data_IF_222870949662
#
_entry.id   IF_222870949662
#
_cell.length_a   1.000
_cell.length_b   1.000
_cell.length_c   1.000
_cell.angle_alpha   90.00
_cell.angle_beta   90.00
_cell.angle_gamma   90.00
#
_symmetry.space_group_name_H-M   'P 1'
#
loop_
_entity.id
_entity.type
_entity.pdbx_description
1 polymer ?
#
# COMPACT_ATOMS: atom_id res chain seq x y z
N UNK A 1 -14.14 -9.24 -35.13
CA UNK A 1 -13.43 -9.99 -34.26
C UNK A 1 -12.25 -9.26 -33.57
N UNK A 2 -12.51 -9.47 -32.34
CA UNK A 2 -11.82 -8.39 -31.31
C UNK A 2 -10.64 -9.33 -30.82
N UNK A 3 -9.08 -9.42 -30.82
CA UNK A 3 -8.06 -10.08 -30.54
C UNK A 3 -8.42 -10.16 -29.01
N UNK A 4 -8.43 -11.59 -28.95
CA UNK A 4 -7.98 -12.66 -27.42
C UNK A 4 -6.36 -12.41 -26.80
N UNK A 5 -6.32 -11.57 -26.58
CA UNK A 5 -4.84 -10.91 -25.81
C UNK A 5 -5.24 -10.84 -24.38
N UNK A 6 -6.47 -11.36 -23.45
CA UNK A 6 -6.85 -11.00 -22.39
C UNK A 6 -6.51 -11.58 -21.25
N UNK A 7 -6.27 -12.80 -21.71
CA UNK A 7 -6.37 -14.15 -20.18
C UNK A 7 -5.02 -14.62 -19.55
N UNK A 8 -3.90 -14.13 -19.90
CA UNK A 8 -2.86 -14.50 -19.32
C UNK A 8 -2.16 -13.55 -18.31
N UNK A 9 -2.16 -12.26 -18.85
CA UNK A 9 -1.12 -11.03 -17.96
C UNK A 9 -2.23 -10.68 -16.99
N UNK A 10 -3.60 -10.56 -17.34
CA UNK A 10 -4.49 -10.04 -16.28
C UNK A 10 -4.59 -10.62 -14.85
N UNK A 11 -4.65 -11.80 -15.12
CA UNK A 11 -4.60 -13.17 -14.00
C UNK A 11 -3.49 -12.93 -12.86
N UNK A 12 -2.58 -12.78 -13.71
CA UNK A 12 -1.37 -12.55 -12.71
C UNK A 12 -1.47 -11.15 -11.90
N UNK A 13 -2.10 -10.07 -12.84
CA UNK A 13 -1.56 -8.93 -11.90
C UNK A 13 -3.12 -8.68 -10.73
N UNK A 14 -4.31 -9.40 -11.07
CA UNK A 14 -5.24 -9.60 -10.07
C UNK A 14 -5.06 -10.30 -8.65
N UNK A 15 -3.96 -11.26 -8.99
CA UNK A 15 -3.71 -11.92 -7.97
C UNK A 15 -3.24 -11.47 -6.85
N UNK A 16 -1.65 -10.62 -7.89
CA UNK A 16 -0.48 -9.54 -6.97
C UNK A 16 -1.71 -8.43 -6.32
N UNK A 17 -2.30 -8.15 -6.88
CA UNK A 17 -3.39 -6.75 -6.39
C UNK A 17 -3.71 -7.04 -4.96
N UNK A 18 -4.57 -8.76 -5.18
CA UNK A 18 -5.40 -8.99 -4.10
C UNK A 18 -4.62 -9.42 -2.36
N UNK A 19 -3.59 -9.50 -3.13
CA UNK A 19 -2.03 -9.89 -2.56
C UNK A 19 -2.05 -8.30 -1.27
N UNK A 20 -1.46 -7.55 -2.27
CA UNK A 20 -1.78 -5.92 -1.65
C UNK A 20 -2.41 -5.44 -0.82
N UNK A 21 -3.98 -5.93 -0.99
CA UNK A 21 -5.38 -5.11 -0.04
C UNK A 21 -4.89 -6.12 0.80
N UNK A 22 -4.98 -7.45 0.72
CA UNK A 22 -4.73 -8.52 1.93
C UNK A 22 -3.29 -8.05 3.51
N UNK A 23 -2.57 -7.48 2.84
CA UNK A 23 -1.33 -7.24 3.39
C UNK A 23 -1.43 -5.93 4.31
N UNK A 24 -1.88 -4.76 3.64
CA UNK A 24 -2.07 -3.82 3.91
C UNK A 24 -3.09 -3.61 4.49
N UNK A 25 -4.37 -4.09 4.61
CA UNK A 25 -5.67 -4.08 5.28
C UNK A 25 -5.25 -4.58 6.71
N UNK A 26 -4.29 -6.22 6.72
CA UNK A 26 -3.79 -6.47 7.97
C UNK A 26 -2.97 -5.95 8.69
N UNK A 27 -2.42 -5.13 8.29
CA UNK A 27 -1.17 -4.01 8.54
C UNK A 27 -1.82 -2.86 8.99
N UNK A 28 -2.57 -2.11 8.56
CA UNK A 28 -3.47 -1.30 9.00
C UNK A 28 -4.69 -1.29 10.26
N UNK A 29 -5.00 -3.05 10.75
CA UNK A 29 -5.72 -3.12 11.64
C UNK A 29 -5.03 -3.35 12.72
N UNK A 30 -3.82 -3.79 12.44
CA UNK A 30 -2.69 -4.06 13.46
C UNK A 30 -2.00 -2.99 14.03
N UNK A 31 -1.81 -2.21 13.34
CA UNK A 31 -1.04 -0.69 13.85
C UNK A 31 -2.27 0.22 14.63
N UNK A 32 -3.57 -0.19 13.83
CA UNK A 32 -5.14 0.96 15.01
C UNK A 32 -5.15 0.03 16.18
N UNK A 33 -5.07 -1.50 16.04
CA UNK A 33 -5.21 -2.02 17.65
C UNK A 33 -3.77 -1.68 18.61
N UNK A 34 -2.53 -1.73 17.79
CA UNK A 34 -1.57 -1.09 18.72
C UNK A 34 -1.42 0.61 19.23
N UNK A 35 -2.35 1.22 18.24
CA UNK A 35 -2.40 2.72 18.59
C UNK A 35 -3.55 2.65 19.69
N UNK A 36 -4.71 2.06 19.70
CA UNK A 36 -5.45 1.79 20.77
C UNK A 36 -5.45 1.95 22.16
N UNK A 37 -4.06 0.55 22.31
CA UNK A 37 -3.65 0.41 23.18
C UNK A 37 -2.37 1.68 24.20
N UNK A 38 -2.32 2.44 23.77
CA UNK A 38 -1.22 3.67 24.02
C UNK A 38 -2.43 4.08 25.19
N UNK A 39 -1.71 4.31 26.51
CA UNK A 39 -2.29 4.81 27.82
C UNK A 39 -2.32 6.28 27.44
N UNK A 40 -1.00 6.82 26.65
CA UNK A 40 -1.19 8.56 26.79
C UNK A 40 -0.84 8.96 25.44
N UNK A 41 -1.08 8.99 24.11
CA UNK A 41 -0.70 9.56 23.02
C UNK A 41 0.55 10.73 22.97
N UNK A 42 0.18 11.50 23.74
CA UNK A 42 0.70 12.57 24.01
C UNK A 42 1.78 12.55 24.83
N UNK A 43 2.15 11.71 25.64
CA UNK A 43 3.14 10.96 26.13
C UNK A 43 4.29 10.91 24.82
N UNK A 44 3.99 10.19 24.01
CA UNK A 44 4.28 9.39 22.74
C UNK A 44 4.01 9.97 21.45
N UNK A 45 4.44 11.14 21.20
CA UNK A 45 3.52 11.88 20.18
C UNK A 45 4.21 11.67 19.00
N UNK A 46 5.28 11.49 18.71
CA UNK A 46 5.76 10.94 17.24
C UNK A 46 5.71 9.46 16.62
N UNK A 47 5.97 8.29 18.15
CA UNK A 47 5.55 6.69 17.88
C UNK A 47 4.55 7.09 17.65
N UNK A 48 3.25 7.64 18.67
CA UNK A 48 1.43 7.07 18.41
C UNK A 48 1.14 8.42 17.00
N UNK A 49 1.95 9.80 16.26
CA UNK A 49 1.42 9.97 14.76
C UNK A 49 2.19 9.29 13.87
N UNK A 50 3.20 8.63 14.55
CA UNK A 50 3.53 7.76 12.86
C UNK A 50 2.58 6.62 12.86
N UNK A 51 2.37 6.08 13.93
CA UNK A 51 1.87 4.76 13.81
C UNK A 51 0.40 4.90 13.62
N UNK A 52 -0.34 6.20 13.55
CA UNK A 52 -1.58 6.42 13.07
C UNK A 52 -1.70 6.70 11.62
N UNK A 53 -0.68 7.38 11.55
CA UNK A 53 -0.34 7.70 9.67
C UNK A 53 0.03 6.48 8.64
N UNK A 54 0.73 5.50 9.11
CA UNK A 54 0.99 4.63 8.85
C UNK A 54 -0.11 3.22 9.24
N UNK A 55 -1.31 3.37 9.50
CA UNK A 55 -2.21 2.68 9.60
C UNK A 55 -3.60 3.59 8.24
N UNK A 56 -3.42 4.84 8.58
CA UNK A 56 -4.62 5.68 7.56
C UNK A 56 -3.94 5.10 6.20
N UNK A 57 -2.16 5.23 5.84
CA UNK A 57 -1.69 5.13 4.71
C UNK A 57 -2.29 3.40 4.17
N UNK A 58 -1.79 2.66 4.76
CA UNK A 58 -2.01 1.16 4.65
C UNK A 58 -3.51 0.92 4.36
N UNK A 59 -4.48 1.29 5.09
CA UNK A 59 -6.46 1.37 4.31
C UNK A 59 -5.80 1.70 3.47
N UNK A 60 -5.64 3.41 3.12
CA UNK A 60 -6.07 4.17 2.02
C UNK A 60 -5.35 3.15 0.42
N UNK A 61 -3.92 2.55 1.08
CA UNK A 61 -3.84 1.77 -0.19
C UNK A 61 -4.25 0.48 -0.41
N UNK A 62 -5.06 0.26 0.48
CA UNK A 62 -5.83 -1.05 0.28
C UNK A 62 -7.46 -0.65 -0.50
N UNK A 63 -8.06 0.68 -0.32
CA UNK A 63 -9.17 1.13 -1.35
C UNK A 63 -8.63 1.53 -2.28
N UNK A 64 -7.55 2.23 -2.78
CA UNK A 64 -7.41 2.83 -3.92
C UNK A 64 -7.38 1.02 -4.88
N UNK A 65 -6.11 -0.08 -4.61
CA UNK A 65 -5.99 -0.67 -4.91
C UNK A 65 -7.39 -1.59 -5.39
N UNK A 66 -7.99 -1.63 -4.42
CA UNK A 66 -9.70 -2.65 -4.55
C UNK A 66 -10.63 -1.36 -5.65
N UNK A 67 -10.01 -0.07 -5.50
CA UNK A 67 -10.48 0.84 -6.68
C UNK A 67 -10.86 0.63 -8.15
N UNK A 68 -8.98 -0.03 -8.25
CA UNK A 68 -8.33 -0.34 -9.47
C UNK A 68 -8.90 -1.42 -10.09
N UNK A 69 -9.27 -2.58 -9.05
CA UNK A 69 -9.45 -3.91 -9.53
C UNK A 69 -11.11 -3.81 -10.15
N UNK A 70 -11.81 -2.64 -9.52
CA UNK A 70 -13.18 -2.43 -9.67
C UNK A 70 -13.33 -1.37 -10.93
N UNK A 71 -12.04 -0.94 -11.32
CA UNK A 71 -12.30 0.09 -12.49
C UNK A 71 -11.89 -1.06 -13.43
N UNK A 72 -11.24 -2.04 -13.51
CA UNK A 72 -10.36 -3.00 -14.34
C UNK A 72 -12.03 -3.86 -14.87
N UNK A 73 -12.74 -4.16 -13.55
CA UNK A 73 -14.15 -5.73 -14.16
C UNK A 73 -15.15 -4.41 -14.67
N UNK A 74 -15.32 -2.87 -14.42
CA UNK A 74 -16.34 -2.14 -14.61
C UNK A 74 -16.36 -1.34 -15.35
N UNK A 75 -15.29 -0.69 -15.60
CA UNK A 75 -15.04 0.88 -16.09
C UNK A 75 -14.35 -0.09 -17.66
N UNK A 76 -14.92 0.30 -18.91
CA UNK A 76 -14.48 -0.11 -20.47
C UNK A 76 -13.77 1.05 -20.81
N UNK A 77 -14.03 2.34 -20.26
CA UNK A 77 -13.02 3.64 -20.74
C UNK A 77 -12.10 3.70 -19.94
N UNK A 78 -11.70 3.06 -18.77
CA UNK A 78 -10.37 2.63 -18.14
C UNK A 78 -10.19 3.73 -17.42
N UNK A 79 -11.52 5.04 -17.13
CA UNK A 79 -10.92 6.40 -16.45
C UNK A 79 -11.16 6.16 -14.66
N UNK A 80 -12.02 5.03 -14.66
CA UNK A 80 -12.03 4.82 -13.22
C UNK A 80 -10.75 4.36 -12.80
N UNK A 81 -10.68 3.22 -13.50
CA UNK A 81 -8.82 2.37 -13.37
C UNK A 81 -7.83 3.50 -13.37
N UNK A 82 -7.65 4.25 -13.92
CA UNK A 82 -6.78 5.36 -14.00
C UNK A 82 -6.88 6.26 -12.96
N UNK A 83 -7.65 6.87 -12.16
CA UNK A 83 -8.36 8.00 -10.85
C UNK A 83 -7.74 6.64 -10.23
N UNK A 84 -8.08 5.49 -9.87
CA UNK A 84 -7.84 4.72 -8.83
C UNK A 84 -6.10 4.32 -9.04
N UNK A 85 -5.43 4.24 -9.71
CA UNK A 85 -4.09 3.44 -10.15
C UNK A 85 -3.45 5.08 -9.94
N UNK A 86 -2.92 6.06 -10.23
CA UNK A 86 -2.69 6.88 -9.69
C UNK A 86 -3.45 7.72 -8.27
N UNK A 87 -3.94 7.72 -8.11
CA UNK A 87 -4.23 7.66 -6.67
C UNK A 87 -3.24 6.85 -5.42
N UNK A 88 -3.60 5.30 -6.32
CA UNK A 88 -2.78 4.45 -5.42
C UNK A 88 -1.10 4.55 -5.50
N UNK A 89 -0.50 4.82 -6.61
CA UNK A 89 0.83 5.40 -6.72
C UNK A 89 1.39 6.67 -5.37
N UNK A 90 0.44 7.79 -5.27
CA UNK A 90 0.35 8.67 -4.47
C UNK A 90 0.31 7.79 -2.84
N UNK A 91 -0.41 6.74 -2.81
CA UNK A 91 -0.33 6.66 -1.39
C UNK A 91 0.74 5.55 -1.28
N UNK A 92 1.23 4.52 -2.47
CA UNK A 92 2.58 3.91 -2.58
C UNK A 92 3.83 5.23 -1.92
N UNK A 93 4.09 6.01 -2.34
CA UNK A 93 4.61 7.24 -1.37
C UNK A 93 4.78 7.67 -0.31
N UNK A 94 4.00 7.69 -0.05
CA UNK A 94 2.85 8.00 1.58
C UNK A 94 3.59 6.88 2.24
N UNK A 95 3.54 5.63 1.73
CA UNK A 95 3.42 4.44 2.66
C UNK A 95 5.09 3.86 2.45
N UNK A 96 5.69 4.01 1.98
CA UNK A 96 7.52 4.75 1.63
C UNK A 96 7.72 5.76 2.62
N UNK A 97 7.16 7.02 2.78
CA UNK A 97 7.51 7.64 4.38
C UNK A 97 7.26 6.94 5.86
N UNK A 98 6.15 6.63 5.72
CA UNK A 98 5.53 6.48 7.14
C UNK A 98 6.04 5.08 7.59
N UNK A 99 6.55 4.37 6.61
CA UNK A 99 7.00 2.78 6.68
C UNK A 99 8.84 3.05 7.42
N UNK A 100 9.41 4.10 6.57
CA UNK A 100 10.84 4.50 7.48
C UNK A 100 10.76 5.48 8.54
N UNK A 101 9.63 6.09 8.58
CA UNK A 101 9.61 7.11 9.90
C UNK A 101 9.13 6.16 11.27
N UNK A 102 8.11 5.67 10.16
CA UNK A 102 7.44 4.89 12.04
C UNK A 102 8.53 3.43 12.13
N UNK A 103 9.54 2.98 11.53
CA UNK A 103 10.68 2.83 12.33
C UNK A 103 11.20 3.15 12.85
N UNK A 104 12.05 4.84 12.53
CA UNK A 104 12.88 5.57 13.36
C UNK A 104 11.93 6.32 14.55
N UNK A 105 10.89 5.96 14.67
CA UNK A 105 10.03 6.49 15.71
C UNK A 105 9.71 5.14 16.63
N UNK A 106 9.77 3.98 16.39
CA UNK A 106 9.69 2.85 17.16
C UNK A 106 10.87 2.57 17.61
N UNK A 107 12.05 2.25 17.06
CA UNK A 107 13.37 1.99 17.52
C UNK A 107 14.12 3.61 18.32
N UNK A 108 13.25 4.42 17.98
CA UNK A 108 13.64 6.42 18.77
C UNK A 108 13.12 6.17 19.93
N UNK A 109 13.58 7.51 20.41
CA UNK A 109 13.55 7.28 22.38
C UNK A 109 11.98 7.59 22.78
N UNK A 110 11.31 7.56 22.08
CA UNK A 110 9.83 8.14 21.86
C UNK A 110 9.29 6.33 22.04
N UNK A 111 9.75 5.78 21.55
CA UNK A 111 9.04 4.25 21.60
C UNK A 111 9.79 3.69 22.29
N UNK A 112 11.01 3.20 22.80
CA UNK A 112 11.56 3.36 24.34
C UNK A 112 10.78 3.30 25.04
N UNK A 113 10.18 4.70 25.18
CA UNK A 113 9.12 4.90 26.38
C UNK A 113 7.89 4.84 26.15
N UNK A 114 7.23 4.70 25.11
CA UNK A 114 6.12 3.83 24.73
C UNK A 114 6.07 2.24 25.20
N UNK A 115 7.51 1.55 24.93
CA UNK A 115 7.56 0.30 25.45
C UNK A 115 7.45 0.21 26.49
N UNK A 116 8.60 0.78 27.44
CA UNK A 116 8.46 1.03 28.97
C UNK A 116 7.01 0.81 29.60
N UNK A 117 6.26 2.13 28.98
CA UNK A 117 4.99 2.21 29.37
C UNK A 117 3.89 1.43 29.07
N UNK A 118 3.93 0.34 28.11
CA UNK A 118 2.79 -0.70 27.64
C UNK A 118 3.15 -1.72 27.46
N UNK A 119 2.55 -2.56 28.27
CA UNK A 119 3.41 -3.84 28.13
C UNK A 119 2.69 -4.64 26.94
N UNK A 120 3.77 -5.25 26.24
CA UNK A 120 4.00 -6.17 24.84
C UNK A 120 3.68 -4.62 23.88
N UNK A 121 3.57 -3.78 23.59
CA UNK A 121 3.84 -2.40 22.57
C UNK A 121 5.25 -2.69 22.17
N UNK A 122 6.09 -2.75 22.96
CA UNK A 122 7.62 -2.94 22.07
C UNK A 122 8.06 -4.04 21.10
N UNK A 123 7.42 -5.58 21.74
CA UNK A 123 7.58 -6.38 21.18
C UNK A 123 6.96 -6.69 19.99
N UNK A 124 5.75 -6.41 20.04
CA UNK A 124 4.80 -5.99 18.86
C UNK A 124 4.64 -5.49 17.94
N UNK A 125 4.95 -4.22 18.13
CA UNK A 125 4.98 -2.81 17.27
C UNK A 125 6.41 -3.42 16.39
N UNK A 126 7.75 -3.54 17.13
CA UNK A 126 8.89 -4.10 16.72
C UNK A 126 8.51 -5.19 15.54
N UNK A 127 8.00 -6.50 16.02
CA UNK A 127 7.63 -7.70 15.55
C UNK A 127 6.96 -7.35 14.33
N UNK A 128 5.66 -6.39 14.43
CA UNK A 128 4.92 -6.18 12.88
C UNK A 128 5.29 -5.44 12.09
N UNK A 129 6.33 -4.24 12.61
CA UNK A 129 7.43 -3.36 11.30
C UNK A 129 8.04 -4.27 10.50
N UNK A 130 9.14 -5.08 11.18
CA UNK A 130 10.25 -5.93 10.79
C UNK A 130 9.81 -7.08 9.91
N UNK A 131 9.02 -7.79 10.43
CA UNK A 131 8.71 -9.30 9.97
C UNK A 131 7.02 -8.99 8.94
N UNK A 132 6.56 -7.81 8.72
CA UNK A 132 5.53 -7.97 7.94
C UNK A 132 5.83 -6.38 7.31
N UNK A 133 6.25 -5.19 8.16
CA UNK A 133 6.18 -4.16 6.97
C UNK A 133 7.71 -3.56 6.14
N UNK A 134 8.51 -3.68 7.23
CA UNK A 134 9.78 -3.83 6.61
C UNK A 134 10.16 -4.90 5.24
N UNK A 135 9.95 -6.13 5.40
CA UNK A 135 10.35 -7.89 5.06
C UNK A 135 9.05 -7.50 3.17
N UNK A 136 8.07 -7.11 3.75
CA UNK A 136 7.32 -7.04 2.40
C UNK A 136 7.20 -5.53 2.03
N UNK A 137 8.06 -4.96 2.41
CA UNK A 137 8.17 -3.23 1.31
C UNK A 137 8.87 -3.47 0.20
N UNK A 138 10.24 -4.34 -0.14
CA UNK A 138 11.26 -4.71 -1.36
C UNK A 138 10.04 -5.17 -2.28
N UNK A 139 9.53 -6.19 -2.12
CA UNK A 139 8.33 -6.87 -3.03
C UNK A 139 6.91 -6.28 -3.33
N UNK A 140 6.73 -5.29 -2.45
CA UNK A 140 5.44 -4.33 -2.81
C UNK A 140 5.97 -2.92 -4.09
N UNK A 141 7.48 -2.71 -3.54
CA UNK A 141 8.12 -1.48 -4.25
C UNK A 141 8.63 -1.82 -5.93
N UNK A 142 9.17 -3.37 -6.22
CA UNK A 142 9.18 -3.97 -7.23
C UNK A 142 7.69 -4.23 -8.00
N UNK A 143 7.19 -4.74 -7.01
CA UNK A 143 5.65 -5.27 -7.30
C UNK A 143 5.06 -3.11 -8.41
N UNK A 144 5.35 -2.67 -7.71
CA UNK A 144 4.54 -1.22 -8.21
C UNK A 144 5.82 -0.43 -9.65
N UNK A 145 6.68 -1.12 -9.61
CA UNK A 145 7.55 -0.48 -10.69
C UNK A 145 7.33 -1.83 -11.98
N UNK A 146 7.20 -2.58 -11.29
CA UNK A 146 6.43 -3.49 -12.48
C UNK A 146 5.62 -3.55 -13.16
N UNK A 147 4.18 -2.98 -12.25
CA UNK A 147 2.42 -2.63 -12.94
C UNK A 147 3.14 -1.23 -13.54
N UNK A 148 3.75 -0.32 -12.96
CA UNK A 148 4.17 1.20 -13.81
C UNK A 148 4.78 0.81 -15.36
N UNK A 149 5.59 0.29 -15.46
CA UNK A 149 6.47 -0.47 -16.61
C UNK A 149 5.27 -1.05 -17.40
N UNK A 150 4.82 -2.19 -17.20
CA UNK A 150 3.73 -2.78 -17.78
C UNK A 150 2.33 -1.62 -18.45
N UNK A 151 2.31 -1.16 -17.79
CA UNK A 151 1.14 0.23 -18.10
C UNK A 151 1.95 1.07 -19.10
N UNK A 152 3.34 1.90 -18.92
CA UNK A 152 3.46 2.50 -19.83
C UNK A 152 4.07 1.94 -21.36
N UNK A 153 4.15 0.50 -20.99
CA UNK A 153 5.07 -0.14 -22.34
C UNK A 153 3.55 -0.29 -23.27
N UNK A 154 2.60 -1.21 -22.34
CA UNK A 154 1.22 -1.02 -22.96
C UNK A 154 0.62 0.07 -23.49
N UNK A 155 0.67 1.66 -22.93
CA UNK A 155 -0.10 2.54 -23.51
C UNK A 155 0.97 2.77 -24.89
N UNK A 156 2.52 2.94 -25.15
CA UNK A 156 3.38 3.19 -26.34
C UNK A 156 3.06 2.06 -27.28
N UNK A 157 2.43 0.90 -26.92
CA UNK A 157 2.76 0.15 -27.97
C UNK A 157 1.09 0.04 -28.64
N UNK A 158 0.08 1.30 -28.65
CA UNK A 158 -0.60 1.46 -29.64
C UNK A 158 -0.33 1.89 -30.45
N UNK A 159 -0.09 1.54 -31.91
CA UNK A 159 -0.06 2.21 -32.75
C UNK A 159 -1.41 3.15 -33.42
N UNK A 160 -1.39 4.51 -33.61
CA UNK A 160 -1.75 5.38 -34.42
C UNK A 160 -2.46 4.53 -35.42
N UNK A 161 -3.59 4.11 -35.40
CA UNK A 161 -4.46 3.68 -36.69
C UNK A 161 -5.03 5.25 -37.10
N UNK A 162 -4.66 5.48 -38.28
CA UNK A 162 -4.74 6.64 -39.15
C UNK A 162 -6.15 6.40 -39.65
N UNK A 163 -7.39 7.54 -39.45
CA UNK A 163 -8.96 7.04 -39.58
C UNK A 163 -8.99 7.03 -41.44
N UNK A 164 -8.97 5.91 -41.82
CA UNK A 164 -8.94 5.69 -43.49
C UNK A 164 -10.19 6.57 -43.75
N UNK A 165 -10.33 7.68 -44.27
CA UNK A 165 -11.53 8.09 -45.06
C UNK A 165 -12.00 7.32 -46.39
#
# INVERSE_FOLDING_TARGET
MLPRFRTRTTTSLRIGFLIIVQQHYTIFLTYWDLRSQIVSAAAYSDTSFWLVFNSFVCFYVSVMVCGVLLGDWIDGSKTAWWFFFFAHLVGGLAYTVATFKLGAAICGADGEKCAAANTGFGDKSAAVWETTQAAFYVPYVVCMVSLAYQVIIEAIKVPYVPLRN
#
